data_IF_561739170398
#
_entry.id   IF_561739170398
#
_cell.length_a   1.000
_cell.length_b   1.000
_cell.length_c   1.000
_cell.angle_alpha   90.00
_cell.angle_beta   90.00
_cell.angle_gamma   90.00
#
_symmetry.space_group_name_H-M   'P 1'
#
loop_
_entity.id
_entity.type
_entity.pdbx_description
1 polymer ?
#
# COMPACT_ATOMS: atom_id res chain seq x y z
N UNK A 1 -3.85 21.03 2.21
CA UNK A 1 -4.25 19.66 2.05
C UNK A 1 -5.44 18.94 2.88
N UNK A 2 -6.87 18.58 2.54
CA UNK A 2 -7.34 17.55 3.89
C UNK A 2 -7.27 16.81 4.61
N UNK A 3 -7.26 16.45 5.44
CA UNK A 3 -6.91 15.46 6.29
C UNK A 3 -8.03 14.70 6.94
N UNK A 4 -7.58 13.00 7.01
CA UNK A 4 -8.89 12.09 7.65
C UNK A 4 -7.84 11.12 9.09
N UNK A 5 -8.66 10.82 9.59
CA UNK A 5 -8.19 9.68 10.81
C UNK A 5 -7.98 8.66 10.19
N UNK A 6 -6.63 7.96 10.79
CA UNK A 6 -6.22 6.72 10.15
C UNK A 6 -7.04 5.59 10.89
N UNK A 7 -7.90 5.51 10.77
CA UNK A 7 -8.47 4.08 11.84
C UNK A 7 -8.93 4.91 13.48
N UNK A 8 -8.68 3.65 14.28
CA UNK A 8 -8.68 4.17 15.73
C UNK A 8 -7.44 4.32 16.33
N UNK A 9 -6.21 4.45 15.36
CA UNK A 9 -4.88 4.86 15.65
C UNK A 9 -5.02 6.67 16.45
N UNK A 10 -5.95 7.65 16.12
CA UNK A 10 -6.41 8.51 16.33
C UNK A 10 -5.23 9.64 15.49
N UNK A 11 -4.65 9.16 14.70
CA UNK A 11 -3.36 10.05 13.39
C UNK A 11 -4.26 10.57 12.53
N UNK A 12 -3.33 11.51 12.34
CA UNK A 12 -4.59 12.93 11.49
C UNK A 12 -3.63 12.87 10.31
N UNK A 13 -4.06 11.89 9.31
CA UNK A 13 -3.34 11.71 7.80
C UNK A 13 -3.78 12.24 6.80
N UNK A 14 -3.10 13.40 5.25
CA UNK A 14 -3.75 13.67 4.15
C UNK A 14 -4.23 12.19 3.90
N UNK A 15 -5.40 13.02 3.19
CA UNK A 15 -6.46 12.38 2.42
C UNK A 15 -6.54 11.52 1.34
N UNK A 16 -4.69 11.78 0.47
CA UNK A 16 -3.84 11.40 -0.73
C UNK A 16 -2.27 11.33 0.28
N UNK A 17 -2.08 10.27 -0.72
CA UNK A 17 -1.03 9.35 0.11
C UNK A 17 0.05 9.38 -1.15
N UNK A 18 1.55 9.55 -1.04
CA UNK A 18 2.28 9.58 -2.35
C UNK A 18 3.04 8.37 -2.12
N UNK A 19 2.51 7.14 -3.46
CA UNK A 19 3.24 6.57 -3.77
C UNK A 19 4.19 6.18 -4.04
N UNK A 20 5.48 5.36 -3.27
CA UNK A 20 6.77 5.21 -3.62
C UNK A 20 7.42 4.61 -4.52
N UNK A 21 6.77 3.45 -5.27
CA UNK A 21 7.46 2.64 -6.38
C UNK A 21 7.71 3.88 -7.46
N UNK A 22 6.62 5.00 -7.30
CA UNK A 22 7.12 5.39 -8.79
C UNK A 22 8.34 6.87 -8.43
N UNK A 23 8.43 7.33 -7.37
CA UNK A 23 9.78 7.98 -6.91
C UNK A 23 11.12 7.17 -6.94
N UNK A 24 10.98 5.55 -6.53
CA UNK A 24 12.16 4.95 -7.12
C UNK A 24 12.60 4.47 -8.30
N UNK A 25 12.01 4.96 -9.43
CA UNK A 25 12.33 4.49 -10.93
C UNK A 25 13.79 4.76 -11.33
N UNK A 26 14.15 3.98 -12.19
CA UNK A 26 15.77 4.39 -12.44
C UNK A 26 15.38 6.14 -13.91
N UNK A 27 14.63 5.97 -14.09
CA UNK A 27 14.25 7.25 -15.19
C UNK A 27 13.84 8.42 -14.75
N UNK A 28 13.58 8.13 -13.36
CA UNK A 28 13.47 9.78 -12.04
C UNK A 28 14.57 9.91 -11.52
N UNK A 29 15.52 11.05 -11.44
CA UNK A 29 16.68 11.35 -10.90
C UNK A 29 16.41 11.52 -9.30
N UNK A 30 17.28 11.06 -8.90
CA UNK A 30 17.07 11.26 -6.79
C UNK A 30 17.13 13.02 -6.56
N UNK A 31 17.54 13.58 -7.47
CA UNK A 31 17.29 15.13 -6.85
C UNK A 31 15.84 15.50 -7.53
N UNK A 32 15.32 15.02 -8.53
CA UNK A 32 13.73 15.46 -8.92
C UNK A 32 13.34 15.05 -7.83
N UNK A 33 13.20 13.53 -7.44
CA UNK A 33 12.61 12.08 -6.42
C UNK A 33 12.47 13.37 -5.00
N UNK A 34 13.38 13.73 -4.69
CA UNK A 34 13.57 14.53 -3.50
C UNK A 34 13.12 15.85 -3.44
N UNK A 35 12.90 16.57 -4.61
CA UNK A 35 12.32 18.09 -5.32
C UNK A 35 10.73 17.94 -5.13
N UNK A 36 9.94 16.53 -5.31
CA UNK A 36 8.64 16.08 -5.67
C UNK A 36 8.53 15.57 -4.11
N UNK A 37 8.86 15.16 -3.55
CA UNK A 37 8.76 14.82 -2.42
C UNK A 37 8.68 15.83 -1.54
N UNK A 38 9.62 16.77 -1.04
CA UNK A 38 9.29 17.82 -0.44
C UNK A 38 8.25 19.11 -0.57
N UNK A 39 8.30 19.04 -2.07
CA UNK A 39 7.07 19.74 -2.90
C UNK A 39 5.81 19.56 -2.38
N UNK A 40 5.35 18.13 -2.26
CA UNK A 40 4.33 16.97 -1.98
C UNK A 40 3.82 17.65 -0.01
N UNK A 41 5.30 17.52 0.41
CA UNK A 41 5.24 17.68 2.03
C UNK A 41 4.92 18.94 2.49
N UNK A 42 5.30 20.10 1.46
CA UNK A 42 5.20 21.48 1.81
C UNK A 42 3.59 21.65 1.60
N UNK A 43 3.28 20.74 0.74
CA UNK A 43 2.00 21.39 0.41
C UNK A 43 1.11 20.20 1.22
N UNK A 44 1.49 19.87 2.24
CA UNK A 44 0.84 19.05 3.35
C UNK A 44 0.24 17.70 2.92
N UNK A 45 0.54 17.37 1.69
CA UNK A 45 0.74 15.89 1.71
C UNK A 45 1.78 14.76 2.74
N UNK A 46 1.11 14.40 3.58
CA UNK A 46 2.28 14.20 4.73
C UNK A 46 2.37 12.64 4.53
N UNK A 47 1.35 11.43 4.03
CA UNK A 47 1.58 9.93 3.94
C UNK A 47 2.42 9.92 2.70
N UNK A 48 3.59 8.85 3.27
CA UNK A 48 4.52 8.72 2.54
C UNK A 48 4.38 6.90 2.46
N UNK A 49 4.11 7.09 1.39
CA UNK A 49 4.06 5.24 1.12
C UNK A 49 5.02 4.43 0.32
N UNK A 50 5.90 3.50 1.20
CA UNK A 50 7.02 3.26 0.42
C UNK A 50 6.93 1.65 0.64
N UNK A 51 7.97 0.87 0.25
CA UNK A 51 8.19 -0.66 0.45
C UNK A 51 10.16 -1.14 0.62
N UNK A 52 10.23 -1.72 1.17
CA UNK A 52 11.61 -2.03 1.16
C UNK A 52 11.86 -2.46 0.02
N UNK A 53 11.30 -3.48 -0.97
CA UNK A 53 11.67 -4.42 -2.51
C UNK A 53 11.45 -2.98 -3.07
N UNK A 54 11.01 -1.98 -2.98
CA UNK A 54 10.52 -1.05 -4.11
C UNK A 54 11.78 -0.53 -4.75
N UNK A 55 11.91 -0.63 -6.42
CA UNK A 55 13.24 -0.40 -7.06
C UNK A 55 14.41 -0.81 -6.51
N UNK A 56 14.62 -1.81 -5.39
CA UNK A 56 15.69 -2.70 -4.83
C UNK A 56 16.26 -2.05 -3.97
N UNK A 57 15.01 -0.86 -2.82
CA UNK A 57 15.38 -0.25 -1.89
C UNK A 57 15.52 1.21 -2.37
N UNK A 58 15.89 1.87 -3.58
CA UNK A 58 16.31 3.09 -4.13
C UNK A 58 14.73 4.23 -3.33
N UNK A 59 13.74 3.76 -3.66
CA UNK A 59 12.69 4.63 -3.11
C UNK A 59 12.73 4.80 -1.60
N UNK A 60 13.07 3.86 -0.59
CA UNK A 60 13.33 4.29 0.38
C UNK A 60 14.60 5.22 0.56
N UNK A 61 15.57 5.68 -0.18
CA UNK A 61 16.60 5.90 -0.11
C UNK A 61 16.29 7.41 -0.43
N UNK A 62 15.75 7.78 -1.49
CA UNK A 62 15.15 9.15 -2.02
C UNK A 62 14.22 9.72 -1.03
N UNK A 63 13.48 8.63 -0.44
CA UNK A 63 12.62 9.32 0.91
C UNK A 63 13.48 9.30 2.00
N UNK A 64 14.40 8.68 2.35
CA UNK A 64 14.95 9.12 3.24
C UNK A 64 16.25 10.59 3.32
N UNK A 65 16.33 10.56 1.80
CA UNK A 65 17.48 12.62 1.70
C UNK A 65 16.17 13.13 1.48
N UNK A 66 14.97 13.13 1.52
CA UNK A 66 13.89 13.83 1.52
C UNK A 66 13.69 14.36 2.55
N UNK A 67 13.57 13.36 4.01
CA UNK A 67 12.79 13.49 5.59
C UNK A 67 14.61 14.31 5.80
N UNK A 68 15.60 14.41 5.55
CA UNK A 68 16.33 15.70 6.30
C UNK A 68 15.91 16.95 6.17
N UNK A 69 16.78 18.03 6.92
CA UNK A 69 16.52 19.07 7.20
C UNK A 69 15.04 19.63 7.86
N UNK A 70 14.53 18.78 8.77
CA UNK A 70 13.40 19.10 9.64
C UNK A 70 12.05 18.28 8.87
N UNK A 71 12.32 17.92 7.76
CA UNK A 71 11.09 17.18 6.55
C UNK A 71 10.36 15.82 7.28
N UNK A 72 10.99 14.69 8.29
CA UNK A 72 10.99 14.18 9.10
C UNK A 72 9.34 14.21 10.08
N UNK A 73 9.70 15.52 10.43
CA UNK A 73 8.46 16.01 11.45
C UNK A 73 7.07 16.49 10.73
N UNK A 74 7.02 16.06 9.02
CA UNK A 74 5.99 16.69 8.23
C UNK A 74 5.60 15.41 7.69
N UNK A 75 6.05 14.70 7.77
CA UNK A 75 5.62 12.89 7.43
C UNK A 75 5.18 12.09 8.00
N UNK A 76 4.00 11.25 7.76
CA UNK A 76 3.54 9.98 8.31
C UNK A 76 4.21 9.02 7.61
N UNK A 77 5.53 8.06 7.92
CA UNK A 77 6.48 7.69 6.93
C UNK A 77 5.63 5.81 7.19
N UNK A 78 5.30 5.33 5.70
CA UNK A 78 4.86 3.85 6.29
C UNK A 78 5.72 2.82 5.29
N UNK A 79 6.29 2.14 5.54
CA UNK A 79 7.23 0.89 4.28
C UNK A 79 6.35 -0.08 4.74
N UNK A 80 7.00 -1.17 3.97
CA UNK A 80 6.27 -2.45 3.84
C UNK A 80 7.53 -3.25 3.98
N UNK A 81 7.22 -4.64 4.63
CA UNK A 81 8.80 -5.85 4.32
C UNK A 81 8.20 -7.24 3.52
N UNK A 82 8.58 -8.11 3.22
CA UNK A 82 8.07 -9.05 2.54
C UNK A 82 8.29 -10.77 3.04
N UNK A 83 9.44 -10.04 3.74
CA UNK A 83 10.04 -11.22 4.69
C UNK A 83 8.52 -12.14 5.54
N UNK A 84 8.56 -13.18 5.38
CA UNK A 84 7.31 -14.25 6.13
C UNK A 84 7.94 -14.71 7.20
N UNK A 85 9.46 -14.91 7.62
CA UNK A 85 10.23 -15.30 9.02
C UNK A 85 10.29 -14.11 9.61
N UNK A 86 10.59 -14.24 11.15
CA UNK A 86 10.49 -13.77 11.79
C UNK A 86 12.49 -12.33 11.49
N UNK A 87 13.41 -13.95 10.90
CA UNK A 87 14.90 -13.35 10.69
C UNK A 87 14.70 -12.56 9.35
N UNK A 88 13.88 -12.80 8.45
CA UNK A 88 13.81 -12.35 6.77
C UNK A 88 13.31 -11.00 7.47
N UNK A 89 12.58 -10.82 8.28
CA UNK A 89 11.20 -9.82 8.46
C UNK A 89 12.43 -8.83 9.68
N UNK A 90 12.92 -9.08 10.49
CA UNK A 90 14.35 -8.15 11.42
C UNK A 90 14.92 -7.80 10.62
N UNK A 91 15.90 -8.15 9.48
CA UNK A 91 16.70 -7.88 8.71
C UNK A 91 16.04 -7.18 7.81
N UNK A 92 15.16 -6.96 6.87
CA UNK A 92 14.11 -5.83 6.10
C UNK A 92 13.56 -4.64 7.21
N UNK A 93 13.49 -5.11 8.47
CA UNK A 93 12.91 -3.41 9.48
C UNK A 93 14.16 -2.65 9.40
N UNK A 94 15.68 -3.47 9.95
CA UNK A 94 16.85 -2.82 9.74
C UNK A 94 17.16 -1.98 8.66
N UNK A 95 17.16 -2.85 8.03
CA UNK A 95 17.21 -2.35 6.08
C UNK A 95 16.36 -0.79 5.76
N UNK A 96 15.41 -1.35 6.25
CA UNK A 96 14.41 -0.34 5.89
C UNK A 96 14.87 1.09 6.99
N UNK A 97 15.00 1.02 8.12
CA UNK A 97 15.08 2.12 9.11
C UNK A 97 16.79 2.34 8.19
N UNK A 98 17.49 2.10 8.39
CA UNK A 98 18.84 2.47 7.61
C UNK A 98 18.62 2.99 6.48
N UNK A 99 17.75 2.99 5.05
CA UNK A 99 17.59 3.73 4.28
C UNK A 99 16.44 4.97 4.28
N UNK A 100 16.03 4.94 5.04
CA UNK A 100 14.83 5.87 5.10
C UNK A 100 15.76 6.82 6.46
N UNK A 101 17.15 6.64 7.23
CA UNK A 101 17.52 7.57 7.94
C UNK A 101 16.92 7.98 9.00
N UNK A 102 16.02 7.07 9.39
CA UNK A 102 15.05 7.10 10.72
C UNK A 102 15.17 6.68 12.01
N UNK A 103 15.03 6.78 13.24
CA UNK A 103 14.66 6.19 14.33
C UNK A 103 13.84 5.36 14.52
N UNK A 104 12.82 5.78 13.72
CA UNK A 104 10.99 4.99 13.52
C UNK A 104 10.37 4.86 12.36
N UNK A 105 9.64 4.20 12.47
CA UNK A 105 8.85 4.11 11.00
C UNK A 105 6.61 4.31 11.33
N UNK A 106 6.60 5.40 11.43
CA UNK A 106 5.27 5.19 12.07
C UNK A 106 4.14 4.25 11.53
N UNK A 107 3.86 3.20 10.29
CA UNK A 107 3.16 2.55 9.76
C UNK A 107 4.15 1.15 9.47
N UNK A 108 4.45 0.29 9.69
CA UNK A 108 4.98 -0.92 8.86
C UNK A 108 4.23 -1.98 8.69
N UNK A 109 4.28 -2.23 7.16
CA UNK A 109 2.99 -3.39 6.88
C UNK A 109 3.88 -4.72 6.35
N UNK A 110 3.23 -5.90 6.74
CA UNK A 110 3.20 -7.08 5.79
C UNK A 110 2.86 -7.01 4.40
N UNK A 111 3.94 -6.88 3.11
CA UNK A 111 3.52 -6.34 1.87
C UNK A 111 2.62 -8.00 1.44
N UNK A 112 1.97 -7.86 -0.03
CA UNK A 112 1.85 -9.11 -0.85
C UNK A 112 1.22 -10.08 0.18
N UNK A 113 0.23 -10.08 0.81
CA UNK A 113 -0.26 -10.81 1.65
C UNK A 113 -1.41 -11.22 0.12
N UNK A 114 -0.75 -12.43 -0.59
CA UNK A 114 -1.42 -12.64 -1.74
C UNK A 114 -2.16 -14.43 -1.86
N UNK A 115 -1.41 -15.49 -0.88
CA UNK A 115 -2.18 -16.50 -0.61
C UNK A 115 -2.21 -16.65 0.68
N UNK A 116 -3.59 -17.55 0.97
CA UNK A 116 -3.90 -18.30 2.39
C UNK A 116 -2.26 -18.25 3.35
N UNK A 117 -1.76 -19.15 2.72
CA UNK A 117 -0.38 -19.99 3.23
C UNK A 117 0.85 -18.59 3.76
N UNK A 118 0.69 -17.10 3.51
CA UNK A 118 1.48 -15.95 3.37
C UNK A 118 0.57 -15.30 5.24
N UNK A 119 -0.76 -15.83 5.40
CA UNK A 119 -1.00 -15.30 6.43
C UNK A 119 -0.88 -16.80 7.94
N UNK A 120 -1.05 -17.70 7.27
CA UNK A 120 -0.42 -18.29 8.34
C UNK A 120 1.00 -18.57 9.03
N UNK A 121 1.67 -18.80 7.92
CA UNK A 121 3.10 -18.39 8.16
C UNK A 121 3.91 -17.25 8.98
N UNK A 122 2.99 -15.98 8.54
CA UNK A 122 3.48 -14.94 9.38
C UNK A 122 2.89 -14.95 10.85
N UNK A 123 2.00 -15.70 11.34
CA UNK A 123 1.78 -15.94 12.50
C UNK A 123 2.09 -17.53 13.33
N UNK A 124 3.14 -18.01 12.72
CA UNK A 124 3.80 -19.04 13.11
C UNK A 124 4.73 -18.44 14.35
N UNK A 125 5.48 -19.24 14.58
CA UNK A 125 6.11 -19.54 16.30
C UNK A 125 7.66 -18.60 15.84
N UNK A 126 7.94 -18.71 14.67
CA UNK A 126 8.95 -18.02 13.90
C UNK A 126 8.85 -17.52 12.81
N UNK A 127 7.53 -16.63 13.17
CA UNK A 127 6.65 -15.92 11.45
C UNK A 127 7.12 -14.36 11.80
N UNK A 128 6.76 -13.69 10.84
CA UNK A 128 7.35 -12.90 11.05
C UNK A 128 6.34 -11.50 11.64
N UNK A 129 5.28 -11.94 12.10
CA UNK A 129 4.50 -10.93 13.43
C UNK A 129 5.73 -11.29 14.62
N UNK A 130 6.32 -12.31 14.85
CA UNK A 130 7.24 -11.72 16.04
C UNK A 130 8.21 -10.61 16.19
N UNK A 131 8.63 -10.76 14.43
CA UNK A 131 9.46 -9.13 14.32
C UNK A 131 8.96 -7.74 14.42
N UNK A 132 7.82 -7.95 14.19
CA UNK A 132 7.01 -6.93 14.49
C UNK A 132 7.11 -6.25 15.25
N UNK A 133 6.55 -7.23 16.34
CA UNK A 133 5.81 -7.04 17.75
C UNK A 133 7.24 -6.46 18.30
N UNK A 134 8.44 -7.19 17.98
CA UNK A 134 9.59 -6.73 18.77
C UNK A 134 9.89 -5.62 18.32
N UNK A 135 10.18 -4.90 17.18
CA UNK A 135 10.10 -3.85 16.68
C UNK A 135 9.19 -2.75 17.23
N UNK A 136 8.01 -2.97 17.46
CA UNK A 136 7.17 -2.07 18.17
C UNK A 136 7.33 -1.55 19.34
N UNK A 137 7.74 -3.14 20.08
CA UNK A 137 8.11 -2.80 21.48
C UNK A 137 9.54 -2.04 22.03
N UNK A 138 9.95 -1.96 21.04
CA UNK A 138 11.42 -1.43 21.04
C UNK A 138 11.37 0.64 20.14
N UNK A 139 10.34 0.36 20.32
CA UNK A 139 9.88 1.89 19.54
C UNK A 139 10.53 2.39 18.23
N UNK A 140 10.72 1.49 17.45
CA UNK A 140 11.25 1.41 15.88
C UNK A 140 10.05 1.03 14.49
N UNK A 141 9.04 0.92 15.28
CA UNK A 141 7.74 0.91 14.33
C UNK A 141 6.51 1.28 15.53
N UNK A 142 5.46 2.33 14.81
CA UNK A 142 4.58 2.72 16.09
C UNK A 142 2.78 2.04 15.45
N UNK A 143 3.03 1.52 14.71
CA UNK A 143 1.53 0.96 13.37
C UNK A 143 1.95 -0.35 12.98
N UNK A 144 0.79 -1.39 12.48
CA UNK A 144 1.27 -2.20 12.00
C UNK A 144 -0.09 -2.55 11.41
N UNK A 145 -0.14 -3.22 10.06
CA UNK A 145 -1.00 -3.20 9.02
C UNK A 145 -0.33 -4.63 8.27
N UNK A 146 -1.07 -4.47 7.03
CA UNK A 146 -0.66 -5.70 5.75
C UNK A 146 -1.67 -4.76 4.41
N UNK A 147 -0.95 -5.59 3.64
CA UNK A 147 -1.28 -4.92 2.03
C UNK A 147 -0.91 -6.51 0.76
N UNK A 148 -2.07 -6.03 0.08
CA UNK A 148 -2.26 -7.34 -0.98
C UNK A 148 -2.66 -7.04 -1.66
N UNK A 149 -3.17 -7.97 -2.75
CA UNK A 149 -4.01 -6.82 -4.02
C UNK A 149 -4.59 -8.04 -4.72
N UNK A 150 -4.58 -9.70 -4.75
CA UNK A 150 -4.86 -10.66 -5.73
C UNK A 150 -6.61 -11.02 -5.38
N UNK A 151 -6.67 -11.33 -3.99
CA UNK A 151 -8.00 -11.60 -4.05
C UNK A 151 -8.58 -11.27 -2.71
N UNK A 152 -9.70 -10.72 -2.44
CA UNK A 152 -10.71 -10.02 -1.65
C UNK A 152 -10.64 -11.39 -0.49
N UNK A 153 -10.61 -12.16 -0.13
CA UNK A 153 -10.72 -13.55 0.71
C UNK A 153 -9.44 -13.54 1.39
N UNK A 154 -8.45 -13.31 0.62
CA UNK A 154 -6.89 -13.58 1.79
C UNK A 154 -6.60 -12.46 2.48
N UNK A 155 -7.39 -11.20 2.43
CA UNK A 155 -7.77 -10.62 3.72
C UNK A 155 -8.12 -10.29 4.16
N UNK A 156 -9.48 -11.59 4.05
CA UNK A 156 -10.61 -11.75 5.48
C UNK A 156 -9.92 -12.63 6.08
N UNK A 157 -9.03 -13.53 5.55
CA UNK A 157 -8.23 -14.92 6.07
C UNK A 157 -7.36 -14.71 6.80
N UNK A 158 -6.65 -13.19 6.19
CA UNK A 158 -5.68 -12.37 7.31
C UNK A 158 -5.93 -11.87 8.77
N UNK A 159 -7.52 -11.17 8.34
CA UNK A 159 -7.92 -10.78 9.32
C UNK A 159 -8.16 -11.86 10.56
N UNK A 160 -8.68 -12.39 9.77
CA UNK A 160 -9.54 -13.65 11.18
C UNK A 160 -8.30 -14.58 11.57
N UNK A 161 -7.10 -14.95 10.87
CA UNK A 161 -5.64 -15.17 11.36
C UNK A 161 -5.50 -14.55 12.88
N UNK A 162 -5.29 -12.79 12.11
CA UNK A 162 -4.91 -12.33 13.19
C UNK A 162 -5.76 -12.17 14.69
N UNK A 163 -6.78 -12.30 14.11
CA UNK A 163 -7.83 -12.62 15.67
C UNK A 163 -7.82 -13.53 16.23
N UNK A 164 -7.82 -14.73 15.70
CA UNK A 164 -7.20 -15.78 16.25
C UNK A 164 -6.13 -15.90 17.04
N UNK A 165 -5.10 -15.63 16.80
CA UNK A 165 -3.99 -14.52 17.61
C UNK A 165 -3.90 -13.75 18.65
N UNK A 166 -5.30 -13.34 18.72
CA UNK A 166 -5.10 -12.09 19.70
C UNK A 166 -4.70 -10.54 19.32
N UNK A 167 -4.35 -10.58 17.78
CA UNK A 167 -4.13 -9.89 17.20
C UNK A 167 -5.36 -8.85 16.35
N UNK A 168 -5.36 -7.51 16.60
CA UNK A 168 -6.09 -6.22 15.20
C UNK A 168 -4.87 -5.71 14.89
N UNK A 169 -4.73 -5.84 13.19
CA UNK A 169 -3.75 -4.70 12.64
C UNK A 169 -4.95 -2.74 12.81
N UNK A 170 -3.78 -2.06 13.25
CA UNK A 170 -3.99 -0.63 12.71
C UNK A 170 -5.11 -0.04 11.41
N UNK A 171 -4.01 -0.64 10.57
CA UNK A 171 -4.26 -0.62 8.79
C UNK A 171 -4.29 -1.43 7.84
N UNK A 172 -4.72 -1.42 6.99
CA UNK A 172 -5.13 -2.28 5.76
C UNK A 172 -5.44 -1.37 4.55
N UNK A 173 -4.19 -2.18 3.49
CA UNK A 173 -4.20 -1.45 2.41
C UNK A 173 -4.67 -2.67 0.98
N UNK A 174 -5.16 -1.60 -0.11
CA UNK A 174 -5.94 -2.74 -0.80
C UNK A 174 -6.57 -1.68 -1.93
N UNK A 175 -6.42 -2.73 -3.04
CA UNK A 175 -6.97 -2.08 -4.70
C UNK A 175 -8.43 -1.83 -4.07
N UNK A 176 -8.93 -0.35 -4.65
CA UNK A 176 -10.21 0.73 -4.57
C UNK A 176 -9.65 1.12 -5.76
N UNK A 177 -10.74 1.15 -6.25
CA UNK A 177 -10.70 1.96 -8.31
C UNK A 177 -12.05 1.12 -8.62
N UNK A 178 -12.41 1.78 -9.74
CA UNK A 178 -14.10 2.28 -10.89
C UNK A 178 -14.19 0.66 -11.40
N UNK A 179 -12.84 -0.12 -11.78
CA UNK A 179 -12.70 -1.69 -11.81
C UNK A 179 -13.20 -2.68 -11.05
N UNK A 180 -12.77 -2.52 -9.68
CA UNK A 180 -12.72 -3.06 -8.53
C UNK A 180 -14.22 -3.93 -8.54
N UNK A 181 -14.68 -2.45 -8.31
CA UNK A 181 -16.42 -3.16 -7.94
C UNK A 181 -16.84 -4.37 -8.95
N UNK A 182 -16.55 -4.58 -9.82
CA UNK A 182 -16.88 -5.38 -10.88
C UNK A 182 -16.59 -7.38 -10.46
N UNK A 183 -14.99 -7.37 -10.86
CA UNK A 183 -14.59 -8.36 -10.54
C UNK A 183 -13.68 -8.01 -9.03
N UNK A 184 -13.62 -9.78 -8.37
CA UNK A 184 -12.92 -9.72 -6.96
C UNK A 184 -12.93 -8.16 -6.21
N UNK A 185 -13.98 -7.88 -5.45
CA UNK A 185 -13.88 -6.71 -5.30
C UNK A 185 -13.63 -6.34 -3.68
N UNK A 186 -12.37 -5.97 -3.45
CA UNK A 186 -11.84 -5.52 -2.34
C UNK A 186 -13.57 -4.69 -1.32
N UNK A 187 -14.05 -3.66 -2.45
CA UNK A 187 -14.87 -2.60 -2.00
C UNK A 187 -16.47 -3.27 -1.29
N UNK A 188 -16.49 -4.51 -1.93
CA UNK A 188 -17.69 -4.90 -1.68
C UNK A 188 -17.40 -6.25 -0.49
N UNK A 189 -16.31 -6.86 -0.11
CA UNK A 189 -15.98 -8.06 0.42
C UNK A 189 -15.11 -7.30 1.90
N UNK A 190 -14.27 -6.98 1.50
CA UNK A 190 -13.46 -6.44 2.82
C UNK A 190 -13.42 -4.85 3.25
N UNK A 191 -13.57 -4.00 2.75
CA UNK A 191 -14.13 -2.46 2.81
C UNK A 191 -15.15 -2.23 4.33
N UNK A 192 -16.18 -3.21 4.16
CA UNK A 192 -17.31 -3.04 5.08
C UNK A 192 -16.81 -3.70 6.21
N UNK A 193 -15.91 -4.62 6.37
CA UNK A 193 -15.37 -5.20 7.61
C UNK A 193 -14.05 -4.56 8.09
N UNK A 194 -13.40 -3.58 7.14
CA UNK A 194 -12.27 -2.74 7.91
C UNK A 194 -13.12 -1.32 8.68
N UNK A 195 -14.64 -0.57 8.10
CA UNK A 195 -15.01 -0.03 9.03
C UNK A 195 -15.88 -0.17 9.80
N UNK A 196 -16.56 -1.63 9.76
CA UNK A 196 -17.09 -2.17 11.09
C UNK A 196 -16.01 -1.67 12.21
N UNK A 197 -14.57 -2.09 11.86
CA UNK A 197 -13.40 -2.98 13.21
C UNK A 197 -12.66 -1.34 13.30
N UNK A 198 -13.33 -0.21 12.69
CA UNK A 198 -12.31 0.61 12.83
C UNK A 198 -10.95 0.77 12.60
N UNK A 199 -10.55 -0.16 11.07
CA UNK A 199 -9.50 -0.20 11.10
C UNK A 199 -9.00 1.02 9.48
N UNK A 200 -7.99 1.48 9.66
CA UNK A 200 -7.61 2.38 8.54
C UNK A 200 -7.73 1.75 7.43
N UNK A 201 -8.18 2.22 6.47
CA UNK A 201 -8.29 2.42 5.05
C UNK A 201 -7.26 2.43 4.31
N UNK A 202 -6.49 2.10 3.56
CA UNK A 202 -5.70 2.62 2.82
C UNK A 202 -5.92 2.14 1.30
N UNK A 203 -6.87 2.95 0.45
CA UNK A 203 -6.52 2.83 -0.91
C UNK A 203 -5.79 3.07 -1.67
N UNK A 204 -5.43 1.62 -2.55
CA UNK A 204 -4.39 2.28 -3.71
C UNK A 204 -4.87 1.42 -4.89
N UNK A 205 -3.88 1.60 -5.93
CA UNK A 205 -3.79 1.04 -7.43
C UNK A 205 -5.08 1.85 -8.08
N UNK A 206 -5.41 3.04 -7.69
CA UNK A 206 -7.18 3.93 -7.91
C UNK A 206 -6.85 4.18 -9.83
N UNK A 207 -5.58 4.15 -9.91
CA UNK A 207 -5.35 4.68 -11.37
C UNK A 207 -5.09 2.53 -12.24
N UNK A 208 -5.17 1.55 -11.76
CA UNK A 208 -4.28 0.29 -11.88
C UNK A 208 -2.93 0.72 -12.27
N UNK A 209 -2.15 1.09 -12.20
CA UNK A 209 -0.67 1.49 -12.44
C UNK A 209 -0.66 2.21 -14.05
N UNK A 210 -1.98 3.24 -13.86
CA UNK A 210 -2.28 4.15 -15.20
C UNK A 210 -2.99 2.81 -15.92
N UNK A 211 -3.20 1.62 -16.20
CA UNK A 211 -3.87 0.79 -17.05
C UNK A 211 -5.02 0.84 -17.32
N UNK A 212 -6.21 1.23 -15.92
CA UNK A 212 -7.07 1.92 -16.17
C UNK A 212 -7.40 2.85 -17.10
N UNK A 213 -6.60 3.82 -16.68
CA UNK A 213 -6.85 5.12 -17.99
C UNK A 213 -6.43 4.78 -19.21
N UNK A 214 -6.18 3.96 -19.84
CA UNK A 214 -6.21 3.07 -21.12
C UNK A 214 -7.19 2.86 -21.63
N UNK A 215 -8.26 2.39 -20.82
CA UNK A 215 -10.06 2.14 -21.24
C UNK A 215 -10.81 3.49 -22.32
N UNK A 216 -9.80 4.66 -21.79
CA UNK A 216 -10.63 5.78 -22.57
C UNK A 216 -11.86 6.34 -21.46
N UNK A 217 -12.41 5.71 -20.96
CA UNK A 217 -13.97 5.49 -20.65
C UNK A 217 -13.86 6.10 -19.18
N UNK A 218 -12.76 6.82 -18.46
CA UNK A 218 -12.43 7.33 -17.47
C UNK A 218 -11.41 8.40 -17.45
N UNK A 219 -11.15 9.19 -16.58
CA UNK A 219 -9.69 10.06 -16.48
C UNK A 219 -9.38 10.23 -14.82
N UNK A 220 -8.41 10.49 -14.84
CA UNK A 220 -7.55 10.30 -13.85
C UNK A 220 -8.20 11.47 -12.43
N UNK A 221 -9.45 12.35 -12.74
CA UNK A 221 -9.66 12.95 -11.70
C UNK A 221 -10.70 11.89 -11.12
N UNK A 222 -11.79 11.28 -11.92
CA UNK A 222 -12.89 9.97 -11.57
C UNK A 222 -12.25 9.41 -10.38
N UNK A 223 -11.16 9.19 -11.46
CA UNK A 223 -11.02 7.71 -10.48
C UNK A 223 -10.31 8.06 -9.14
N UNK A 224 -9.63 9.45 -9.08
CA UNK A 224 -9.16 9.84 -7.72
C UNK A 224 -11.01 10.31 -6.76
N UNK A 225 -11.66 11.00 -7.19
CA UNK A 225 -12.73 11.50 -6.75
C UNK A 225 -13.63 9.93 -5.95
N UNK A 226 -13.40 9.11 -7.10
CA UNK A 226 -13.79 7.47 -6.87
C UNK A 226 -13.91 6.92 -5.47
N UNK A 227 -12.62 6.75 -5.53
CA UNK A 227 -11.48 6.60 -4.72
C UNK A 227 -12.03 7.06 -3.22
N UNK A 228 -11.39 8.53 -3.14
CA UNK A 228 -11.82 8.95 -2.10
C UNK A 228 -13.17 9.43 -1.83
N UNK A 229 -14.20 9.07 -2.27
CA UNK A 229 -15.49 8.91 -1.85
C UNK A 229 -15.59 7.63 -1.23
N UNK A 230 -15.14 6.88 -1.18
CA UNK A 230 -15.31 5.56 -0.41
C UNK A 230 -14.95 5.90 1.32
N UNK A 231 -15.26 5.44 2.03
CA UNK A 231 -14.48 5.31 3.93
C UNK A 231 -13.08 5.02 3.70
N UNK A 232 -12.18 5.78 2.94
CA UNK A 232 -10.49 5.53 2.88
C UNK A 232 -10.29 6.64 4.38
N UNK A 233 -9.13 6.54 4.88
CA UNK A 233 -8.39 6.72 5.55
C UNK A 233 -7.40 7.77 4.39
N UNK A 234 -6.59 7.37 3.91
CA UNK A 234 -6.03 7.96 2.61
C UNK A 234 -5.94 6.94 1.46
N UNK A 235 -5.86 7.89 0.02
CA UNK A 235 -5.82 7.10 -1.09
C UNK A 235 -4.30 7.26 -1.43
N UNK A 236 -3.73 6.21 -1.86
CA UNK A 236 -2.37 6.24 -2.60
C UNK A 236 -2.65 6.49 -3.65
N UNK A 237 -1.92 7.40 -4.20
CA UNK A 237 -1.17 7.60 -5.79
C UNK A 237 0.21 7.48 -5.96
N UNK A 238 0.52 7.01 -7.28
CA UNK A 238 1.82 7.35 -8.03
C UNK A 238 2.20 9.15 -8.20
N UNK A 239 2.91 9.26 -8.13
CA UNK A 239 3.61 10.88 -8.40
C UNK A 239 5.13 10.78 -9.32
N UNK A 240 5.45 10.82 -10.36
CA UNK A 240 6.78 10.98 -10.65
C UNK A 240 6.95 12.00 -11.19
N UNK A 241 6.53 13.11 -11.60
CA UNK A 241 6.41 14.54 -11.96
C UNK A 241 5.87 15.87 -11.19
N UNK A 242 6.50 17.05 -11.43
CA UNK A 242 6.05 18.00 -10.54
C UNK A 242 4.39 18.36 -11.33
N UNK A 243 3.74 18.00 -12.31
CA UNK A 243 2.82 18.00 -12.73
C UNK A 243 1.77 17.04 -12.34
N UNK A 244 2.15 15.97 -12.31
CA UNK A 244 1.16 14.67 -11.62
C UNK A 244 0.94 15.11 -10.42
N UNK A 245 2.45 15.91 -9.65
CA UNK A 245 1.89 16.36 -7.98
C UNK A 245 0.94 17.41 -8.29
N UNK A 246 0.80 17.98 -8.75
CA UNK A 246 0.02 19.47 -9.15
C UNK A 246 -1.44 18.78 -9.40
N UNK A 247 -1.84 17.88 -10.34
CA UNK A 247 -2.86 17.41 -10.67
C UNK A 247 -3.51 16.19 -9.21
N UNK A 248 -2.94 15.54 -8.13
CA UNK A 248 -2.95 15.19 -7.36
C UNK A 248 -3.33 16.16 -6.34
N UNK A 249 -2.98 17.61 -6.38
CA UNK A 249 -3.23 18.34 -5.00
C UNK A 249 -4.58 19.13 -5.93
N UNK A 250 -4.42 19.35 -7.11
CA UNK A 250 -6.00 19.83 -7.37
C UNK A 250 -7.20 18.54 -6.96
N UNK A 251 -6.56 17.42 -7.11
CA UNK A 251 -7.95 16.29 -6.99
C UNK A 251 -8.34 16.85 -5.65
N UNK A 252 -7.42 16.79 -4.58
CA UNK A 252 -7.77 16.99 -3.33
C UNK A 252 -8.10 18.45 -3.17
N UNK A 253 -8.49 19.52 -3.76
CA UNK A 253 -8.48 20.85 -3.83
C UNK A 253 -10.14 21.11 -4.19
N UNK A 254 -10.46 19.95 -5.16
CA UNK A 254 -11.65 20.10 -5.92
C UNK A 254 -12.85 19.13 -5.38
N UNK A 255 -12.24 18.08 -4.58
CA UNK A 255 -12.88 17.03 -3.55
C UNK A 255 -14.07 17.29 -3.57
N UNK A 256 -15.10 16.66 -4.03
CA UNK A 256 -16.77 16.87 -2.82
C UNK A 256 -17.10 15.41 -3.44
N UNK A 257 -17.58 14.45 -2.45
CA UNK A 257 -17.72 13.16 -1.96
C UNK A 257 -18.99 12.80 -3.54
N UNK A 258 -19.10 12.16 -3.96
CA UNK A 258 -19.60 11.81 -5.09
C UNK A 258 -20.95 11.19 -3.89
N UNK A 259 -22.06 11.62 -4.95
CA UNK A 259 -23.13 10.69 -4.46
C UNK A 259 -23.83 9.30 -5.35
N UNK A 260 -24.95 8.33 -4.47
CA UNK A 260 -24.64 7.61 -4.88
C UNK A 260 -24.62 7.31 -6.45
N UNK A 261 -25.84 8.02 -6.49
CA UNK A 261 -26.31 8.21 -8.34
C UNK A 261 -24.97 8.30 -9.50
N UNK A 262 -23.89 9.69 -8.60
CA UNK A 262 -22.55 9.71 -9.50
C UNK A 262 -21.34 8.43 -9.42
N UNK A 263 -21.86 7.83 -8.21
CA UNK A 263 -20.72 6.51 -8.31
C UNK A 263 -21.66 5.37 -9.28
N UNK A 264 -22.72 5.23 -9.47
CA UNK A 264 -23.66 4.32 -10.09
C UNK A 264 -23.34 4.76 -11.75
N UNK A 265 -23.11 6.16 -12.25
CA UNK A 265 -22.78 6.21 -13.03
C UNK A 265 -21.87 6.05 -14.15
N UNK A 266 -20.79 6.19 -12.96
CA UNK A 266 -19.17 6.11 -13.29
C UNK A 266 -18.61 4.74 -12.96
N UNK A 267 -19.60 4.25 -12.40
CA UNK A 267 -19.20 2.45 -12.52
C UNK A 267 -20.16 1.61 -13.67
N UNK A 268 -21.00 2.52 -13.98
CA UNK A 268 -22.11 1.93 -15.45
C UNK A 268 -21.30 1.61 -16.01
N UNK A 269 -20.33 3.23 -16.80
CA UNK A 269 -19.44 3.19 -17.70
C UNK A 269 -18.30 2.01 -17.62
N UNK A 270 -17.82 1.18 -16.46
CA UNK A 270 -16.75 0.56 -16.09
C UNK A 270 -17.42 -1.02 -16.42
N UNK A 271 -18.47 -1.03 -15.82
CA UNK A 271 -18.92 -2.80 -15.83
C UNK A 271 -18.71 -3.57 -17.13
N UNK A 272 -18.86 -3.12 -18.01
CA UNK A 272 -18.39 -4.39 -19.28
C UNK A 272 -17.37 -4.37 -19.77
N UNK A 273 -15.99 -3.14 -19.14
CA UNK A 273 -14.63 -3.72 -19.05
C UNK A 273 -13.70 -4.57 -17.51
N UNK A 274 -15.09 -4.41 -17.09
CA UNK A 274 -14.17 -5.02 -16.12
C UNK A 274 -14.52 -6.25 -15.22
N UNK A 275 -15.48 -7.21 -16.03
CA UNK A 275 -15.85 -8.38 -15.42
C UNK A 275 -14.71 -9.38 -15.75
N UNK A 276 -13.85 -9.44 -16.34
CA UNK A 276 -12.69 -10.54 -16.27
C UNK A 276 -11.17 -10.23 -15.96
N UNK A 277 -11.54 -8.63 -14.95
CA UNK A 277 -10.27 -8.38 -14.37
C UNK A 277 -9.07 -7.47 -15.20
N UNK A 278 -9.69 -7.57 -16.67
CA UNK A 278 -8.48 -6.84 -18.27
C UNK A 278 -7.75 -5.57 -17.17
N UNK A 279 -8.29 -4.70 -16.61
CA UNK A 279 -7.96 -3.62 -16.31
C UNK A 279 -6.97 -3.75 -14.75
N UNK A 280 -6.74 -5.04 -14.12
CA UNK A 280 -6.36 -4.99 -12.84
C UNK A 280 -5.62 -6.33 -13.19
N UNK A 281 -4.60 -6.04 -13.64
CA UNK A 281 -3.52 -6.61 -13.67
C UNK A 281 -2.94 -7.17 -12.86
N UNK A 282 -3.15 -6.60 -11.62
CA UNK A 282 -2.41 -7.16 -10.48
C UNK A 282 -3.23 -8.18 -9.79
N UNK A 283 -4.29 -8.19 -10.26
CA UNK A 283 -5.31 -9.72 -9.83
C UNK A 283 -4.82 -10.94 -10.92
N UNK A 284 -4.74 -10.53 -12.08
CA UNK A 284 -5.15 -11.64 -13.31
C UNK A 284 -3.79 -12.26 -13.31
N UNK A 285 -2.73 -11.60 -13.09
CA UNK A 285 -1.11 -12.04 -14.08
C UNK A 285 -0.15 -12.08 -12.23
N UNK A 286 1.18 -12.50 -12.54
CA UNK A 286 1.85 -12.54 -11.73
C UNK A 286 3.00 -11.37 -12.03
N UNK A 287 2.74 -10.80 -12.82
CA UNK A 287 3.73 -9.35 -13.15
C UNK A 287 3.85 -8.78 -11.75
N UNK A 288 2.81 -8.75 -10.86
CA UNK A 288 3.36 -7.57 -9.57
C UNK A 288 3.42 -8.33 -8.46
N UNK A 289 3.52 -9.74 -8.23
CA UNK A 289 4.01 -10.66 -7.76
C UNK A 289 5.65 -10.69 -7.30
N UNK A 290 6.18 -9.85 -6.54
CA UNK A 290 7.26 -9.85 -6.23
C UNK A 290 7.90 -11.01 -4.91
N UNK A 291 6.67 -11.46 -4.65
CA UNK A 291 6.94 -12.60 -3.55
C UNK A 291 6.80 -13.79 -4.05
N UNK A 292 6.51 -13.72 -4.89
CA UNK A 292 6.40 -15.05 -6.26
C UNK A 292 7.80 -15.16 -7.15
N UNK A 293 8.19 -14.21 -6.98
CA UNK A 293 10.17 -14.18 -7.82
C UNK A 293 11.12 -14.25 -7.06
N UNK A 294 10.32 -13.92 -5.41
CA UNK A 294 11.83 -14.36 -4.69
C UNK A 294 11.39 -15.48 -3.32
N UNK A 295 11.26 -17.04 -3.71
CA UNK A 295 10.94 -17.43 -2.59
C UNK A 295 11.27 -17.85 -1.23
N UNK A 296 12.84 -16.89 -1.27
CA UNK A 296 13.45 -16.86 0.20
C UNK A 296 12.87 -15.79 0.80
N UNK A 297 12.11 -14.87 0.64
CA UNK A 297 11.70 -14.11 1.51
C UNK A 297 10.51 -14.73 2.21
N UNK A 298 9.88 -15.81 1.37
CA UNK A 298 8.68 -16.46 1.82
C UNK A 298 9.34 -17.23 3.19
N UNK A 299 10.45 -17.58 3.39
CA UNK A 299 11.37 -18.64 4.09
C UNK A 299 11.85 -20.21 3.58
N UNK A 300 10.88 -20.18 2.15
CA UNK A 300 11.40 -21.46 1.40
C UNK A 300 13.03 -21.35 1.44
N UNK A 301 13.40 -22.88 1.90
CA UNK A 301 15.01 -23.19 0.91
C UNK A 301 14.97 -23.55 -0.38
N UNK A 302 15.51 -22.72 -1.14
CA UNK A 302 15.53 -23.10 -2.49
C UNK A 302 16.72 -24.63 -2.89
N UNK A 303 17.21 -24.85 -1.91
CA UNK A 303 18.15 -26.07 -2.26
C UNK A 303 17.22 -27.12 -1.70
N UNK A 304 16.40 -27.08 -0.39
CA UNK A 304 15.10 -27.97 -0.31
C UNK A 304 14.06 -28.14 -1.56
N UNK A 305 13.63 -27.02 -1.60
CA UNK A 305 12.71 -27.27 -3.56
C UNK A 305 13.51 -27.81 -4.84
N UNK A 306 14.62 -27.71 -4.67
CA UNK A 306 15.51 -28.08 -5.50
C UNK A 306 15.46 -29.62 -5.21
N UNK A 307 15.99 -29.96 -4.38
CA UNK A 307 15.78 -31.40 -4.08
C UNK A 307 14.72 -32.46 -4.08
N UNK A 308 13.57 -31.34 -4.05
CA UNK A 308 11.95 -32.02 -4.45
C UNK A 308 11.90 -32.26 -5.33
N UNK A 309 11.86 -31.60 -6.35
CA UNK A 309 11.16 -31.34 -7.38
C UNK A 309 11.65 -31.91 -8.84
N UNK A 310 13.22 -31.44 -8.14
CA UNK A 310 14.55 -32.41 -9.12
C UNK A 310 14.91 -30.95 -10.36
N UNK A 311 16.01 -31.10 -11.22
CA UNK A 311 16.10 -29.72 -12.08
C UNK A 311 15.08 -29.72 -13.10
#
# INVERSE_FOLDING_TARGET
MPTRILGRTGERVSMLGLGGSHIGKSDLSSTEAVRIIRAALDAGLNFMDNSWDYNNGHSETRLGKALKDGYREKAFVMTKVDGRTKKEASKQIQESLKRLGVDHIDLLQHHEIIRFEDADRIFEEDGAMQAFLEARDAGKIRYIGFTGHKDPHVHLYMLEKAKEHGFRFDTVQMPLNVMDAHFRSFRTHVLPVLVEQDIGVLGMKSMGNGVILKSGVVSAMECLHYALSLPTSVVITGIDSMAILEQTLEAARTFQPLTDEQIDKLLAKTSHLARKGEYELFKTTTHFDSTAENPEWLGEDPARVKALVGD
#
